data_IF_337026756331
#
_entry.id   IF_337026756331
#
_cell.length_a   1.000
_cell.length_b   1.000
_cell.length_c   1.000
_cell.angle_alpha   90.00
_cell.angle_beta   90.00
_cell.angle_gamma   90.00
#
_symmetry.space_group_name_H-M   'P 1'
#
loop_
_entity.id
_entity.type
_entity.pdbx_description
1 polymer ?
#
# COMPACT_ATOMS: atom_id res chain seq x y z
N UNK A 1 2.08 9.75 7.17
CA UNK A 1 2.00 9.34 5.36
C UNK A 1 0.94 9.07 4.51
N UNK A 2 0.04 8.22 5.19
CA UNK A 2 -1.11 7.47 4.38
C UNK A 2 -2.18 8.32 4.30
N UNK A 3 -2.14 9.93 4.88
CA UNK A 3 -3.22 11.15 4.22
C UNK A 3 -2.63 11.90 2.79
N UNK A 4 -0.90 11.76 2.68
CA UNK A 4 -0.53 12.05 1.16
C UNK A 4 -0.85 10.93 0.33
N UNK A 5 -0.47 9.67 0.92
CA UNK A 5 -0.62 8.21 -0.22
C UNK A 5 -2.36 8.96 -0.84
N UNK A 6 -3.26 8.65 -0.07
CA UNK A 6 -4.53 9.16 -0.62
C UNK A 6 -5.18 10.05 -1.58
N UNK A 7 -4.29 11.35 -1.00
CA UNK A 7 -4.44 12.72 -1.42
C UNK A 7 -3.87 12.01 -3.40
N UNK A 8 -2.80 11.72 -3.27
CA UNK A 8 -1.85 11.47 -4.45
C UNK A 8 -2.40 9.96 -5.17
N UNK A 9 -2.92 8.97 -4.76
CA UNK A 9 -3.47 8.18 -5.72
C UNK A 9 -5.02 8.70 -6.37
N UNK A 10 -5.12 9.08 -5.49
CA UNK A 10 -6.93 9.74 -6.11
C UNK A 10 -6.44 10.77 -7.18
N UNK A 11 -5.57 11.74 -7.33
CA UNK A 11 -4.73 12.51 -8.21
C UNK A 11 -4.77 11.32 -9.52
N UNK A 12 -3.95 10.45 -9.00
CA UNK A 12 -3.23 9.59 -10.34
C UNK A 12 -4.43 8.77 -11.12
N UNK A 13 -5.33 8.41 -10.30
CA UNK A 13 -6.87 7.98 -10.43
C UNK A 13 -7.67 9.00 -11.11
N UNK A 14 -7.64 10.66 -11.52
CA UNK A 14 -8.15 11.18 -12.28
C UNK A 14 -8.01 11.33 -13.69
N UNK A 15 -6.54 10.46 -14.09
CA UNK A 15 -6.06 10.68 -15.63
C UNK A 15 -5.25 9.17 -15.88
N UNK A 16 -5.79 8.12 -14.89
CA UNK A 16 -5.80 6.69 -15.03
C UNK A 16 -6.86 5.84 -15.03
N UNK A 17 -7.50 5.09 -15.90
CA UNK A 17 -8.53 3.89 -15.47
C UNK A 17 -8.17 3.10 -14.71
N UNK A 18 -6.89 2.50 -14.91
CA UNK A 18 -6.64 1.37 -14.66
C UNK A 18 -5.90 1.58 -12.85
N UNK A 19 -6.00 2.83 -12.40
CA UNK A 19 -5.80 2.88 -10.97
C UNK A 19 -6.79 2.12 -10.15
N UNK A 20 -6.79 1.24 -9.41
CA UNK A 20 -7.71 0.58 -8.45
C UNK A 20 -7.22 0.76 -6.76
N UNK A 21 -8.39 0.55 -5.94
CA UNK A 21 -7.80 0.23 -4.55
C UNK A 21 -8.34 -0.75 -4.42
N UNK A 22 -7.51 -1.64 -3.52
CA UNK A 22 -7.94 -2.75 -2.57
C UNK A 22 -7.63 -2.65 -1.71
N UNK A 23 -8.84 -2.52 -0.46
CA UNK A 23 -8.20 -2.61 1.16
C UNK A 23 -8.70 -3.77 1.31
N UNK A 24 -8.11 -3.94 2.64
CA UNK A 24 -8.36 -4.66 3.92
C UNK A 24 -9.46 -3.63 4.75
N UNK A 25 -10.47 -4.11 5.37
CA UNK A 25 -11.27 -3.50 7.02
C UNK A 25 -10.53 -2.11 7.45
N UNK A 26 -9.65 -1.53 6.83
CA UNK A 26 -9.19 -0.38 7.53
C UNK A 26 -8.80 1.11 6.41
N UNK A 27 -8.20 2.17 7.03
CA UNK A 27 -8.30 3.29 5.85
C UNK A 27 -9.27 4.00 6.24
N UNK A 28 -9.84 4.20 7.30
CA UNK A 28 -11.07 5.40 7.99
C UNK A 28 -10.19 6.55 7.64
N UNK A 29 -10.92 7.70 7.09
CA UNK A 29 -10.63 8.45 6.33
C UNK A 29 -9.45 9.09 5.04
N UNK A 30 -8.39 7.42 5.02
CA UNK A 30 -7.64 7.92 3.61
C UNK A 30 -8.07 7.92 2.60
N UNK A 31 -9.36 7.52 1.87
CA UNK A 31 -9.73 7.22 0.92
C UNK A 31 -11.08 8.17 0.58
N UNK A 32 -11.51 8.71 1.46
CA UNK A 32 -12.47 9.68 1.23
C UNK A 32 -12.30 9.98 -0.37
N UNK A 33 -11.55 11.10 -0.49
CA UNK A 33 -11.25 11.84 -1.90
C UNK A 33 -11.36 10.62 -3.23
N UNK A 34 -10.70 9.61 -2.71
CA UNK A 34 -10.80 8.35 -4.12
C UNK A 34 -11.88 7.72 -4.10
N UNK A 35 -12.89 7.25 -3.00
CA UNK A 35 -14.29 7.11 -3.37
C UNK A 35 -15.45 8.34 -3.73
N UNK A 36 -14.74 9.31 -3.37
CA UNK A 36 -16.15 10.52 -3.72
C UNK A 36 -16.10 10.62 -5.17
N UNK A 37 -14.64 10.32 -6.14
CA UNK A 37 -14.46 10.34 -7.39
C UNK A 37 -14.64 9.17 -8.20
N UNK A 38 -14.44 8.39 -7.64
CA UNK A 38 -13.52 7.07 -8.57
C UNK A 38 -14.32 5.77 -7.72
N UNK A 39 -15.82 6.00 -6.89
CA UNK A 39 -16.67 5.08 -6.17
C UNK A 39 -16.22 3.46 -6.66
N UNK A 40 -16.27 3.38 -7.96
CA UNK A 40 -16.45 1.61 -8.70
C UNK A 40 -14.85 1.08 -8.92
N UNK A 41 -13.92 1.84 -8.35
CA UNK A 41 -12.61 1.33 -8.44
C UNK A 41 -12.15 0.92 -7.05
N UNK A 42 -12.73 1.52 -6.13
CA UNK A 42 -12.93 1.25 -4.57
C UNK A 42 -13.03 -0.22 -4.02
N UNK A 43 -12.22 -1.54 -3.96
CA UNK A 43 -12.46 -2.40 -3.72
C UNK A 43 -12.25 -3.29 -2.26
N UNK A 44 -12.88 -2.64 -1.27
CA UNK A 44 -12.93 -3.19 -0.12
C UNK A 44 -12.94 -5.19 -0.14
N UNK A 45 -12.54 -5.85 0.51
CA UNK A 45 -12.78 -7.17 0.86
C UNK A 45 -12.60 -7.89 2.07
N UNK A 46 -13.03 -6.98 3.04
CA UNK A 46 -12.69 -7.23 4.11
C UNK A 46 -11.46 -7.62 5.14
N UNK A 47 -11.45 -8.48 6.05
CA UNK A 47 -10.22 -8.95 6.46
C UNK A 47 -9.94 -10.41 5.91
N UNK A 48 -9.39 -9.95 4.87
CA UNK A 48 -9.38 -11.46 3.99
C UNK A 48 -8.10 -11.27 2.79
N UNK A 49 -7.02 -11.62 3.90
CA UNK A 49 -5.65 -10.52 3.07
C UNK A 49 -5.48 -11.94 2.23
N UNK A 50 -5.02 -13.33 2.46
CA UNK A 50 -4.78 -13.39 1.34
C UNK A 50 -5.46 -13.75 -0.20
N UNK A 51 -6.92 -13.63 -0.18
CA UNK A 51 -7.75 -13.46 -0.99
C UNK A 51 -7.76 -11.82 -2.12
N UNK A 52 -7.55 -10.90 -0.40
CA UNK A 52 -7.15 -9.35 -1.27
C UNK A 52 -5.82 -9.44 -2.56
N UNK A 53 -4.64 -10.10 -1.83
CA UNK A 53 -3.75 -10.41 -2.78
C UNK A 53 -4.14 -11.31 -4.18
N UNK A 54 -4.58 -12.10 -4.02
CA UNK A 54 -5.15 -12.98 -5.46
C UNK A 54 -5.90 -12.22 -5.81
N UNK A 55 -6.97 -10.94 -5.66
CA UNK A 55 -8.05 -10.46 -6.36
C UNK A 55 -6.62 -9.58 -6.97
N UNK A 56 -5.93 -8.51 -6.31
CA UNK A 56 -4.85 -7.76 -6.80
C UNK A 56 -4.20 -8.61 -8.13
N UNK A 57 -3.51 -9.80 -7.65
CA UNK A 57 -2.95 -10.29 -8.46
C UNK A 57 -3.78 -10.48 -9.85
N UNK A 58 -4.90 -11.08 -10.00
CA UNK A 58 -5.69 -11.15 -11.13
C UNK A 58 -6.29 -9.88 -12.16
N UNK A 59 -6.20 -8.88 -10.95
CA UNK A 59 -7.00 -7.53 -11.61
C UNK A 59 -5.27 -6.96 -12.64
N UNK A 60 -4.22 -7.24 -11.57
CA UNK A 60 -3.27 -6.86 -12.49
C UNK A 60 -2.73 -7.68 -13.94
N UNK A 61 -3.30 -8.70 -13.92
CA UNK A 61 -3.12 -9.81 -15.36
C UNK A 61 -4.03 -9.40 -16.15
N UNK A 62 -5.42 -8.76 -15.50
CA UNK A 62 -6.36 -8.30 -16.52
C UNK A 62 -5.72 -6.76 -16.96
N UNK A 63 -4.68 -6.52 -16.63
CA UNK A 63 -4.21 -5.03 -17.54
C UNK A 63 -4.63 -3.72 -16.31
N UNK A 64 -5.02 -3.91 -15.05
CA UNK A 64 -5.38 -2.86 -14.37
C UNK A 64 -4.29 -3.04 -13.42
N UNK A 65 -4.02 -1.71 -12.82
CA UNK A 65 -3.31 -1.17 -11.72
C UNK A 65 -3.84 -1.21 -10.36
N UNK A 66 -3.59 -2.53 -9.59
CA UNK A 66 -4.19 -2.50 -7.79
C UNK A 66 -3.11 -1.76 -7.25
N UNK A 67 -3.61 -1.27 -6.41
CA UNK A 67 -2.91 -0.70 -5.23
C UNK A 67 -3.27 -1.12 -3.78
N UNK A 68 -2.67 -2.01 -3.17
CA UNK A 68 -3.30 -2.69 -1.94
C UNK A 68 -3.00 -2.42 -0.82
N UNK A 69 -3.80 -2.03 -0.17
CA UNK A 69 -3.71 -1.36 1.28
C UNK A 69 -4.42 -2.48 2.38
N UNK A 70 -2.82 -2.50 3.15
CA UNK A 70 -3.83 -2.83 5.03
C UNK A 70 -2.42 -2.61 5.84
N UNK A 71 -2.34 -2.89 6.78
CA UNK A 71 -1.75 -3.25 7.72
C UNK A 71 -0.30 -3.58 7.45
N UNK A 72 1.28 -3.30 7.23
CA UNK A 72 2.43 -4.07 7.10
C UNK A 72 2.40 -5.88 7.52
N UNK A 73 2.67 -5.93 8.53
CA UNK A 73 1.86 -7.71 8.74
C UNK A 73 0.78 -8.41 8.05
N UNK A 74 -0.08 -7.54 8.03
CA UNK A 74 -1.49 -8.18 7.46
C UNK A 74 -0.78 -8.26 5.57
N UNK A 75 -0.37 -7.33 5.22
CA UNK A 75 -0.30 -7.07 3.46
C UNK A 75 0.88 -8.25 3.13
N UNK A 76 2.24 -8.54 3.94
CA UNK A 76 3.38 -9.47 3.34
C UNK A 76 3.75 -10.29 4.27
N UNK A 77 3.46 -10.66 5.52
CA UNK A 77 3.30 -11.88 6.77
C UNK A 77 2.10 -12.78 6.30
N UNK A 78 1.16 -12.30 6.45
CA UNK A 78 -0.23 -13.05 6.49
C UNK A 78 -0.41 -13.86 5.05
N UNK A 79 -0.47 -13.14 4.10
CA UNK A 79 -0.61 -13.62 3.13
C UNK A 79 0.74 -13.68 2.20
N UNK A 80 1.83 -14.14 2.56
CA UNK A 80 3.12 -14.08 2.26
C UNK A 80 3.13 -15.18 0.80
N UNK A 81 2.60 -16.73 1.12
CA UNK A 81 2.54 -17.27 -0.60
C UNK A 81 2.04 -16.61 -1.20
N UNK A 82 0.54 -16.29 -1.51
CA UNK A 82 0.22 -15.27 -2.26
C UNK A 82 1.10 -14.18 -3.12
N UNK A 83 1.60 -13.18 -2.05
CA UNK A 83 2.72 -12.11 -2.45
C UNK A 83 3.78 -12.62 -3.00
N UNK A 84 4.94 -13.78 -3.02
CA UNK A 84 5.76 -14.74 -3.61
C UNK A 84 5.04 -15.57 -4.71
N UNK A 85 4.02 -16.00 -4.69
CA UNK A 85 3.41 -16.52 -5.80
C UNK A 85 2.88 -15.82 -6.81
N UNK A 86 1.72 -14.88 -6.75
CA UNK A 86 1.09 -14.50 -7.22
C UNK A 86 0.94 -13.15 -7.67
N UNK A 87 2.09 -12.61 -7.10
CA UNK A 87 2.55 -11.52 -7.34
C UNK A 87 4.13 -11.27 -7.84
N UNK A 88 5.26 -11.48 -6.74
CA UNK A 88 6.41 -11.76 -7.43
C UNK A 88 6.53 -12.29 -8.57
N UNK A 89 6.51 -13.99 -8.46
CA UNK A 89 6.82 -14.80 -9.66
C UNK A 89 5.98 -14.75 -10.85
N UNK A 90 4.59 -13.90 -11.07
CA UNK A 90 4.54 -13.11 -12.40
C UNK A 90 4.72 -11.91 -12.61
N UNK A 91 5.43 -11.18 -11.59
CA UNK A 91 5.87 -10.05 -12.03
C UNK A 91 4.65 -9.61 -12.25
N UNK A 92 3.69 -9.82 -11.80
CA UNK A 92 1.69 -9.11 -11.56
C UNK A 92 2.47 -7.23 -11.52
N UNK A 93 1.53 -6.20 -11.75
CA UNK A 93 2.30 -5.00 -11.63
C UNK A 93 0.67 -4.63 -10.51
N UNK A 94 1.40 -5.20 -9.60
CA UNK A 94 0.98 -4.73 -7.91
C UNK A 94 1.06 -4.19 -7.36
N UNK A 95 0.85 -2.83 -6.48
CA UNK A 95 1.71 -2.08 -5.96
C UNK A 95 0.86 -2.09 -4.21
N UNK A 96 1.86 -2.92 -3.44
CA UNK A 96 1.21 -3.04 -1.99
C UNK A 96 1.81 -2.27 -1.26
N UNK A 97 0.63 -1.50 -0.51
CA UNK A 97 0.73 -0.59 0.28
C UNK A 97 1.10 -0.83 1.51
N UNK A 98 1.56 -0.16 2.72
CA UNK A 98 1.49 -1.26 4.37
C UNK A 98 1.43 -0.26 4.77
N UNK A 99 0.97 0.31 6.07
CA UNK A 99 0.69 1.10 7.58
C UNK A 99 1.36 0.32 8.69
N UNK A 100 2.99 0.95 8.93
CA UNK A 100 3.50 0.26 10.23
C UNK A 100 3.48 0.69 11.39
N UNK A 101 2.51 1.63 11.69
CA UNK A 101 2.32 2.29 12.73
C UNK A 101 1.36 1.53 14.44
N UNK A 102 1.05 0.58 13.83
CA UNK A 102 0.25 -0.14 15.11
C UNK A 102 1.48 -1.07 16.15
N UNK A 103 2.70 -1.43 16.10
CA UNK A 103 3.68 -2.21 16.62
C UNK A 103 3.24 -2.52 18.28
N UNK A 104 2.51 -1.59 19.00
CA UNK A 104 1.99 -2.12 19.87
C UNK A 104 0.27 -2.69 20.13
N UNK A 105 -0.29 -2.76 19.11
CA UNK A 105 -1.34 -3.67 19.33
C UNK A 105 -1.17 -5.28 19.46
N UNK A 106 -0.11 -5.34 20.09
CA UNK A 106 0.13 -6.73 19.67
C UNK A 106 1.12 -7.60 19.26
N UNK A 107 1.31 -9.01 19.05
CA UNK A 107 2.29 -9.49 18.27
C UNK A 107 1.76 -9.66 16.72
N UNK A 108 0.65 -9.86 16.55
CA UNK A 108 -0.49 -9.55 15.33
C UNK A 108 -0.37 -8.43 14.55
N UNK A 109 0.09 -7.24 15.02
CA UNK A 109 0.52 -5.56 14.23
C UNK A 109 1.82 -5.44 14.31
N UNK A 110 2.54 -6.16 14.99
CA UNK A 110 4.05 -5.83 14.86
C UNK A 110 4.62 -6.75 13.78
N UNK A 111 4.98 -6.09 12.25
CA UNK A 111 5.89 -6.67 11.67
C UNK A 111 7.43 -7.15 12.16
N UNK A 112 7.79 -8.17 11.91
CA UNK A 112 9.04 -8.80 12.59
C UNK A 112 9.98 -8.01 11.67
N UNK A 113 10.43 -8.58 10.72
CA UNK A 113 11.26 -7.74 9.74
C UNK A 113 10.71 -7.21 8.10
N UNK A 114 10.10 -6.55 7.86
CA UNK A 114 9.38 -6.09 6.70
C UNK A 114 10.67 -5.80 5.64
N UNK A 115 11.58 -5.33 5.85
CA UNK A 115 13.07 -4.94 5.32
C UNK A 115 13.41 -6.41 4.80
N UNK A 116 13.44 -7.23 5.58
CA UNK A 116 14.22 -8.63 5.53
C UNK A 116 13.52 -9.63 4.55
N UNK A 117 11.87 -9.57 5.11
CA UNK A 117 11.24 -10.61 4.42
C UNK A 117 10.99 -10.17 3.15
N UNK A 118 10.76 -8.76 2.21
CA UNK A 118 10.59 -8.23 1.04
C UNK A 118 11.79 -8.58 0.35
N UNK A 119 13.39 -8.51 1.02
CA UNK A 119 14.23 -9.04 0.58
C UNK A 119 14.55 -9.98 -0.57
N UNK A 120 13.88 -10.80 0.14
CA UNK A 120 13.73 -12.69 -0.45
C UNK A 120 13.11 -12.55 -1.91
N UNK A 121 12.47 -11.88 -2.00
CA UNK A 121 11.54 -11.52 -3.65
C UNK A 121 12.34 -10.58 -4.09
N UNK A 122 12.43 -11.31 -5.86
CA UNK A 122 13.53 -10.74 -6.61
C UNK A 122 12.23 -10.32 -7.91
N UNK A 123 11.15 -9.90 -7.68
CA UNK A 123 10.71 -9.13 -8.63
C UNK A 123 10.15 -7.65 -8.02
N UNK A 124 9.47 -8.00 -6.84
CA UNK A 124 9.11 -6.96 -5.90
C UNK A 124 10.10 -5.99 -5.24
N UNK A 125 10.29 -4.72 -5.79
CA UNK A 125 10.71 -3.32 -5.57
C UNK A 125 10.62 -2.90 -4.49
N UNK A 126 11.05 -2.61 -2.83
CA UNK A 126 10.99 -2.13 -1.42
C UNK A 126 11.37 -1.01 -1.34
N UNK A 127 10.24 0.31 -1.20
CA UNK A 127 10.63 1.81 -0.53
C UNK A 127 9.98 1.58 1.07
N UNK A 128 10.95 2.53 1.20
CA UNK A 128 10.29 3.14 2.86
C UNK A 128 11.06 4.43 3.14
N UNK A 129 9.88 5.17 2.44
CA UNK A 129 9.92 6.44 2.75
C UNK A 129 9.70 7.53 4.03
N UNK A 130 10.29 8.79 4.21
CA UNK A 130 10.59 8.92 5.74
C UNK A 130 9.75 9.73 5.98
N UNK A 131 9.06 10.47 5.20
CA UNK A 131 8.29 11.94 5.19
C UNK A 131 7.14 11.74 4.47
N UNK A 132 6.13 12.27 4.16
CA UNK A 132 4.91 12.95 3.44
C UNK A 132 5.54 13.33 1.92
N UNK A 133 7.03 14.01 1.59
CA UNK A 133 7.24 14.58 0.35
C UNK A 133 7.90 12.76 -0.34
N UNK A 134 8.56 12.32 0.49
CA UNK A 134 9.09 10.59 -0.02
C UNK A 134 8.35 9.78 -0.66
N UNK A 135 6.93 10.38 0.50
CA UNK A 135 5.96 9.29 0.17
C UNK A 135 5.28 9.48 -1.18
N UNK A 136 5.31 10.08 -1.69
CA UNK A 136 4.60 11.25 -2.90
C UNK A 136 5.42 10.88 -3.99
N UNK A 137 7.07 11.32 -3.66
CA UNK A 137 7.90 10.62 -5.09
C UNK A 137 7.73 9.26 -5.10
N UNK A 138 8.01 8.47 -4.30
CA UNK A 138 7.91 7.04 -3.95
C UNK A 138 6.52 6.63 -4.93
N UNK A 139 5.61 6.72 -4.21
CA UNK A 139 4.08 6.73 -4.92
C UNK A 139 3.74 6.82 -6.41
N UNK A 140 4.47 7.88 -7.16
CA UNK A 140 4.96 8.21 -8.69
C UNK A 140 5.81 7.45 -9.11
N UNK A 141 6.91 6.79 -8.53
CA UNK A 141 7.99 6.16 -9.14
C UNK A 141 7.12 4.95 -9.36
N UNK A 142 6.97 4.03 -7.70
CA UNK A 142 6.14 2.78 -7.99
C UNK A 142 5.01 2.60 -9.85
N UNK A 143 4.41 3.94 -9.72
CA UNK A 143 3.53 4.13 -10.44
C UNK A 143 3.86 4.63 -11.79
N UNK A 144 4.92 4.64 -12.03
CA UNK A 144 6.03 4.75 -13.82
C UNK A 144 6.58 3.56 -13.59
N UNK A 145 6.48 2.29 -12.81
CA UNK A 145 7.14 1.44 -13.07
C UNK A 145 5.74 -0.07 -13.07
N UNK A 146 6.82 -0.84 -14.00
CA UNK A 146 6.16 -1.97 -14.35
C UNK A 146 6.36 -2.76 -13.52
N UNK A 147 5.76 -3.65 -13.33
CA UNK A 147 5.46 -4.85 -12.13
C UNK A 147 5.42 -4.54 -10.78
N UNK A 148 5.65 -5.39 -9.97
CA UNK A 148 5.28 -5.12 -8.32
C UNK A 148 6.14 -4.21 -7.54
N UNK A 149 5.52 -4.16 -6.87
CA UNK A 149 6.26 -2.82 -5.28
C UNK A 149 5.70 -3.15 -4.09
N UNK A 150 6.34 -2.82 -3.15
CA UNK A 150 6.44 -2.78 -1.57
C UNK A 150 6.41 -1.16 -1.37
N UNK A 151 5.59 -0.99 -0.24
CA UNK A 151 5.70 0.74 0.12
C UNK A 151 5.19 0.52 1.38
N UNK A 152 5.97 0.77 2.37
CA UNK A 152 5.87 0.74 3.91
C UNK A 152 5.82 1.81 4.19
N UNK A 153 4.81 2.58 4.41
CA UNK A 153 4.17 3.74 5.14
C UNK A 153 4.00 3.93 6.68
N UNK A 154 4.75 4.66 7.26
CA UNK A 154 4.44 5.18 9.05
C UNK A 154 4.12 6.63 9.52
N UNK A 155 4.39 7.01 10.27
CA UNK A 155 3.69 8.09 10.81
C UNK A 155 4.27 9.32 10.05
N UNK A 156 4.13 10.46 9.96
CA UNK A 156 4.64 11.85 9.57
C UNK A 156 5.55 12.02 10.56
N UNK A 157 7.16 11.89 10.69
CA UNK A 157 7.66 12.51 11.76
C UNK A 157 7.35 14.50 11.68
N UNK A 158 8.00 14.54 10.35
CA UNK A 158 7.81 16.00 10.35
C UNK A 158 6.20 16.46 11.01
N UNK A 159 4.66 16.16 10.65
CA UNK A 159 3.43 16.59 11.02
C UNK A 159 3.08 16.95 12.33
N UNK A 160 4.67 15.73 13.55
CA UNK A 160 4.29 15.92 14.88
C UNK A 160 5.35 16.59 15.41
N UNK A 161 6.19 17.37 15.38
CA UNK A 161 7.28 18.19 15.88
C UNK A 161 6.80 20.10 15.19
N UNK A 162 5.23 19.75 15.06
CA UNK A 162 4.58 21.52 14.80
C UNK A 162 4.05 22.19 15.76
N UNK A 163 3.48 21.26 17.11
CA UNK A 163 2.85 22.04 17.96
C UNK A 163 3.28 21.90 19.05
N UNK A 164 4.58 21.93 19.35
CA UNK A 164 4.96 22.51 20.86
C UNK A 164 6.06 22.98 21.14
N UNK A 165 6.77 24.03 20.07
CA UNK A 165 7.30 25.12 20.03
C UNK A 165 6.90 26.02 20.22
N UNK A 166 5.30 26.61 20.09
CA UNK A 166 4.86 27.86 20.50
C UNK A 166 4.17 27.91 21.72
N UNK A 167 4.43 28.05 22.96
CA UNK A 167 3.88 28.66 24.01
C UNK A 167 5.41 29.40 25.09
#
# INVERSE_FOLDING_TARGET
MRRRFGKVIAELADNDDRVYIVAGDIGYRVFDEFRDRHPERFINIGICEQSMIGVAAGLALEGLMPWVYTITPFLIERPFEQVKLDVDQQRANVKLVGYSDYPTLGPTHSALNARALMSLLENTQSFFPKDGEETERVIRRAYSQDGPSFISLKSDPLLNASITEKV
#
